data_IF_138308794246
#
_entry.id   IF_138308794246
#
_cell.length_a   1.000
_cell.length_b   1.000
_cell.length_c   1.000
_cell.angle_alpha   90.00
_cell.angle_beta   90.00
_cell.angle_gamma   90.00
#
_symmetry.space_group_name_H-M   'P 1'
#
loop_
_entity.id
_entity.type
_entity.pdbx_description
1 polymer ?
#
# COMPACT_ATOMS: atom_id res chain seq x y z
N UNK A 1 16.53 -0.62 8.80
CA UNK A 1 16.65 -0.75 10.53
C UNK A 1 15.99 -1.90 10.96
N UNK A 2 14.63 -2.35 10.48
CA UNK A 2 14.27 -3.37 11.32
C UNK A 2 14.96 -5.04 11.22
N UNK A 3 15.97 -5.04 9.67
CA UNK A 3 16.42 -6.04 9.24
C UNK A 3 17.52 -6.25 10.08
N UNK A 4 18.47 -5.57 10.34
CA UNK A 4 19.35 -5.60 10.98
C UNK A 4 18.94 -6.07 12.79
N UNK A 5 18.26 -5.34 13.31
CA UNK A 5 17.57 -5.45 14.79
C UNK A 5 17.57 -7.50 14.12
N UNK A 6 16.66 -7.48 13.41
CA UNK A 6 16.33 -9.19 13.42
C UNK A 6 17.64 -10.19 13.48
N UNK A 7 17.92 -9.94 12.43
CA UNK A 7 19.76 -10.61 12.40
C UNK A 7 20.45 -10.68 13.92
N UNK A 8 20.32 -9.21 14.18
CA UNK A 8 21.25 -9.68 15.75
C UNK A 8 20.54 -10.33 16.46
N UNK A 9 18.96 -10.24 16.33
CA UNK A 9 18.24 -11.12 17.82
C UNK A 9 19.07 -12.35 17.27
N UNK A 10 18.44 -13.04 16.29
CA UNK A 10 18.81 -14.25 15.50
C UNK A 10 20.61 -14.74 15.73
N UNK A 11 21.30 -14.00 15.24
CA UNK A 11 22.60 -14.17 15.84
C UNK A 11 22.77 -14.49 17.30
N UNK A 12 22.37 -13.37 18.17
CA UNK A 12 21.94 -13.44 19.38
C UNK A 12 21.35 -14.96 20.38
N UNK A 13 20.61 -15.02 19.66
CA UNK A 13 20.27 -16.34 19.85
C UNK A 13 20.30 -18.07 19.62
N UNK A 14 21.30 -18.05 18.21
CA UNK A 14 22.14 -18.36 17.81
C UNK A 14 23.10 -18.80 18.42
N UNK A 15 24.33 -17.59 18.97
CA UNK A 15 25.18 -17.68 19.91
C UNK A 15 24.61 -18.44 21.13
N UNK A 16 23.49 -17.95 22.01
CA UNK A 16 23.04 -18.16 22.56
C UNK A 16 22.79 -20.37 23.06
N UNK A 17 22.17 -20.54 21.67
CA UNK A 17 21.82 -22.19 21.71
C UNK A 17 23.41 -22.93 21.46
N UNK A 18 24.18 -22.28 20.96
CA UNK A 18 25.18 -22.60 20.19
C UNK A 18 25.97 -23.01 21.20
N UNK A 19 26.47 -22.10 22.71
CA UNK A 19 27.13 -21.69 23.52
C UNK A 19 26.60 -22.59 24.52
N UNK A 20 25.24 -22.95 24.67
CA UNK A 20 24.87 -23.48 25.19
C UNK A 20 24.91 -24.94 25.37
N UNK A 21 25.19 -25.57 23.84
CA UNK A 21 25.51 -26.66 23.81
C UNK A 21 26.50 -27.34 24.25
N UNK A 22 27.55 -26.21 23.26
CA UNK A 22 28.81 -26.50 23.75
C UNK A 22 29.52 -26.49 25.63
N UNK A 23 28.65 -25.28 26.05
CA UNK A 23 29.26 -25.77 27.33
C UNK A 23 28.73 -26.88 28.39
N UNK A 24 27.32 -27.62 27.61
CA UNK A 24 26.73 -29.28 28.00
C UNK A 24 28.07 -29.98 27.24
N UNK A 25 28.13 -30.03 26.36
CA UNK A 25 29.10 -31.12 25.53
C UNK A 25 30.68 -30.89 26.39
N UNK A 26 31.25 -30.04 26.74
CA UNK A 26 32.58 -29.19 26.93
C UNK A 26 32.67 -29.01 28.18
N UNK A 27 31.72 -28.83 29.34
CA UNK A 27 32.08 -29.31 30.48
C UNK A 27 31.33 -30.50 31.23
N UNK A 28 30.79 -31.58 30.65
CA UNK A 28 31.06 -33.03 31.51
C UNK A 28 30.75 -33.25 32.72
N UNK A 29 31.20 -33.80 33.25
CA UNK A 29 31.43 -34.21 34.36
C UNK A 29 32.37 -33.02 35.54
N UNK A 30 32.68 -32.16 34.48
CA UNK A 30 33.72 -31.06 35.66
C UNK A 30 32.98 -30.72 36.72
N UNK A 31 31.93 -30.40 36.91
CA UNK A 31 31.02 -29.50 37.14
C UNK A 31 30.41 -30.76 38.44
N UNK A 32 31.32 -30.66 39.75
CA UNK A 32 30.48 -31.75 40.91
C UNK A 32 29.23 -30.83 41.01
N UNK A 33 27.91 -31.57 40.86
CA UNK A 33 26.76 -31.56 41.61
C UNK A 33 25.52 -30.72 40.38
N UNK A 34 26.30 -30.35 39.30
CA UNK A 34 25.26 -29.64 38.33
C UNK A 34 25.15 -30.31 37.14
N UNK A 35 24.13 -30.72 36.45
CA UNK A 35 24.10 -31.14 35.36
C UNK A 35 24.38 -30.10 33.97
N UNK A 36 25.35 -30.80 32.83
CA UNK A 36 25.77 -29.75 32.28
C UNK A 36 24.36 -29.87 31.35
N UNK A 37 23.19 -30.67 31.23
CA UNK A 37 22.47 -30.55 30.22
C UNK A 37 21.26 -29.70 30.57
N UNK A 38 21.42 -28.92 31.56
CA UNK A 38 20.50 -28.27 32.44
C UNK A 38 21.33 -26.55 32.17
N UNK A 39 21.94 -26.26 31.70
CA UNK A 39 22.88 -25.45 31.22
C UNK A 39 22.26 -24.92 29.74
N UNK A 40 22.07 -26.38 28.86
CA UNK A 40 21.69 -26.35 27.52
C UNK A 40 19.76 -26.08 27.45
N UNK A 41 19.61 -26.67 28.77
CA UNK A 41 18.05 -26.20 28.77
C UNK A 41 18.05 -24.82 29.09
N UNK A 42 18.11 -23.77 29.84
CA UNK A 42 18.25 -22.42 30.57
C UNK A 42 18.61 -21.73 29.02
N UNK A 43 19.69 -22.09 28.12
CA UNK A 43 20.27 -21.73 27.30
C UNK A 43 19.08 -21.37 25.92
N UNK A 44 18.47 -22.22 25.32
CA UNK A 44 16.91 -22.70 24.91
C UNK A 44 15.85 -21.78 24.73
N UNK A 45 15.66 -22.19 26.30
CA UNK A 45 14.31 -21.28 27.06
C UNK A 45 14.54 -19.49 27.14
N UNK A 46 15.85 -19.03 27.60
CA UNK A 46 16.43 -18.07 27.22
C UNK A 46 16.38 -17.39 25.41
N UNK A 47 16.68 -18.45 24.75
CA UNK A 47 16.77 -17.41 23.48
C UNK A 47 15.65 -17.87 22.43
N UNK A 48 14.74 -18.47 23.35
CA UNK A 48 13.06 -18.84 22.91
C UNK A 48 12.45 -17.76 23.08
N UNK A 49 12.81 -17.03 24.99
CA UNK A 49 12.16 -15.85 25.73
C UNK A 49 12.24 -14.56 24.77
N UNK A 50 13.69 -14.35 24.40
CA UNK A 50 14.29 -13.44 23.59
C UNK A 50 13.58 -13.46 22.62
N UNK A 51 13.20 -14.32 21.71
CA UNK A 51 12.93 -14.29 20.19
C UNK A 51 11.22 -13.91 19.96
N UNK A 52 10.51 -14.86 21.71
CA UNK A 52 9.17 -14.52 21.86
C UNK A 52 8.96 -12.80 22.08
N UNK A 53 9.54 -12.08 22.97
CA UNK A 53 9.63 -10.94 23.41
C UNK A 53 10.04 -10.05 22.67
N UNK A 54 11.01 -10.39 21.62
CA UNK A 54 11.75 -9.75 20.40
C UNK A 54 10.29 -9.99 19.43
N UNK A 55 9.56 -10.68 19.34
CA UNK A 55 8.51 -10.54 17.97
C UNK A 55 7.88 -9.67 18.69
N UNK A 56 7.08 -9.90 20.36
CA UNK A 56 5.86 -8.85 20.85
C UNK A 56 5.72 -7.50 20.21
N UNK A 57 7.35 -7.46 20.34
CA UNK A 57 7.44 -5.70 20.61
C UNK A 57 7.54 -5.09 19.01
N UNK A 58 7.46 -5.48 18.52
CA UNK A 58 7.74 -5.39 17.33
C UNK A 58 6.27 -5.50 15.70
N UNK A 59 4.97 -5.42 16.36
CA UNK A 59 3.82 -5.28 15.40
C UNK A 59 2.84 -6.72 16.20
N UNK A 60 1.57 -6.43 16.26
CA UNK A 60 0.69 -7.52 17.47
C UNK A 60 0.71 -8.93 16.03
N UNK A 61 0.92 -8.56 14.95
CA UNK A 61 0.38 -9.30 13.42
C UNK A 61 1.70 -9.38 12.44
N UNK A 62 2.55 -9.60 13.28
CA UNK A 62 4.12 -10.26 12.16
C UNK A 62 3.52 -11.83 12.42
N UNK A 63 3.36 -12.14 11.33
CA UNK A 63 3.37 -13.49 10.71
C UNK A 63 5.32 -14.09 11.21
N UNK A 64 5.31 -15.03 11.88
CA UNK A 64 6.60 -16.19 11.90
C UNK A 64 7.15 -16.05 10.59
N UNK A 65 6.78 -16.44 9.64
CA UNK A 65 7.00 -16.36 8.40
C UNK A 65 8.14 -15.28 7.74
N UNK A 66 7.19 -14.16 8.15
CA UNK A 66 7.53 -13.06 7.74
C UNK A 66 9.16 -12.52 8.63
N UNK A 67 8.56 -12.66 10.06
CA UNK A 67 9.87 -12.49 10.60
C UNK A 67 10.85 -13.09 10.09
N UNK A 68 11.14 -14.70 10.34
CA UNK A 68 11.86 -14.79 10.13
C UNK A 68 12.58 -14.60 8.77
N UNK A 69 11.82 -14.38 7.70
CA UNK A 69 12.31 -13.82 6.41
C UNK A 69 12.64 -12.42 6.59
N UNK A 70 12.47 -11.52 7.06
CA UNK A 70 13.00 -10.15 7.70
C UNK A 70 12.19 -9.62 6.41
N UNK A 71 10.75 -9.94 5.65
CA UNK A 71 10.12 -9.52 5.18
C UNK A 71 9.18 -8.30 5.87
N UNK A 72 8.97 -6.85 5.63
CA UNK A 72 8.24 -6.40 6.72
C UNK A 72 7.03 -6.23 6.01
N UNK A 73 5.76 -6.53 6.79
CA UNK A 73 4.14 -6.12 6.15
C UNK A 73 4.09 -4.63 6.17
N UNK A 74 4.24 -3.90 5.15
CA UNK A 74 3.59 -2.54 5.19
C UNK A 74 1.86 -2.18 4.97
N UNK A 75 1.36 -1.51 6.06
CA UNK A 75 0.29 -0.93 5.80
C UNK A 75 0.04 0.08 5.66
N UNK A 76 0.79 0.99 5.04
CA UNK A 76 0.44 2.39 4.13
C UNK A 76 1.06 2.48 2.72
N UNK A 77 1.05 3.56 1.90
CA UNK A 77 1.95 3.83 1.26
C UNK A 77 3.19 4.72 1.65
N UNK A 78 2.96 5.13 3.21
CA UNK A 78 3.99 6.34 3.53
C UNK A 78 5.81 5.60 4.09
N UNK A 79 4.13 4.22 4.87
CA UNK A 79 5.34 2.89 5.49
C UNK A 79 6.68 2.32 4.19
N UNK A 80 5.94 1.99 3.21
CA UNK A 80 5.88 1.41 2.30
C UNK A 80 7.27 2.36 1.39
N UNK A 81 7.13 4.08 1.24
CA UNK A 81 8.40 5.00 1.01
C UNK A 81 9.09 4.76 2.12
N UNK A 82 8.81 4.56 3.35
CA UNK A 82 9.97 5.22 4.26
C UNK A 82 10.52 3.96 4.40
N UNK A 83 10.19 2.82 4.17
CA UNK A 83 11.30 0.85 4.42
C UNK A 83 11.73 1.30 3.07
N UNK A 84 11.54 1.48 2.04
CA UNK A 84 12.17 0.81 0.52
C UNK A 84 12.82 2.29 0.03
N UNK A 85 12.35 3.26 0.26
CA UNK A 85 13.11 4.80 -0.73
C UNK A 85 12.63 5.41 -1.91
N UNK A 86 11.83 4.25 -2.59
CA UNK A 86 11.25 4.56 -3.29
C UNK A 86 9.92 5.44 -3.43
N UNK A 87 10.31 6.68 -3.82
CA UNK A 87 8.75 7.89 -4.58
C UNK A 87 7.05 7.32 -4.05
N UNK A 88 6.61 7.97 -3.51
CA UNK A 88 5.41 7.20 -3.24
C UNK A 88 4.44 7.80 -4.63
N UNK A 89 4.72 8.50 -5.03
CA UNK A 89 4.21 8.28 -6.26
C UNK A 89 4.70 7.00 -7.29
N UNK A 90 5.71 6.45 -7.44
CA UNK A 90 5.73 5.32 -8.49
C UNK A 90 5.39 4.61 -7.97
N UNK A 91 5.34 4.19 -6.55
CA UNK A 91 4.93 3.36 -5.40
C UNK A 91 2.76 2.87 -6.01
N UNK A 92 2.56 4.51 -6.25
CA UNK A 92 0.85 4.43 -6.53
C UNK A 92 0.94 4.25 -8.24
N UNK A 93 1.76 4.64 -8.68
CA UNK A 93 1.61 4.32 -10.35
C UNK A 93 1.61 2.81 -11.21
N UNK A 94 2.63 1.79 -9.88
CA UNK A 94 2.40 0.58 -10.01
C UNK A 94 1.60 0.03 -9.35
N UNK A 95 1.00 0.43 -8.22
CA UNK A 95 -0.36 -0.12 -7.03
C UNK A 95 -1.49 -0.22 -8.20
N UNK A 96 -1.75 0.84 -8.96
CA UNK A 96 -2.45 1.42 -10.03
C UNK A 96 -2.56 0.80 -10.85
N UNK A 97 -1.33 0.32 -11.89
CA UNK A 97 -1.39 -0.38 -13.40
C UNK A 97 -1.38 -1.55 -13.29
N UNK A 98 -1.07 -1.88 -12.05
CA UNK A 98 -1.01 -3.70 -11.84
C UNK A 98 -2.36 -3.74 -11.04
N UNK A 99 -3.53 -3.72 -10.44
CA UNK A 99 -4.25 -3.10 -9.79
C UNK A 99 -5.65 -4.89 -10.66
N UNK A 100 -5.40 -5.06 -11.60
CA UNK A 100 -6.13 -6.11 -11.98
C UNK A 100 -5.78 -7.69 -11.78
N UNK A 101 -4.35 -7.47 -11.67
CA UNK A 101 -3.24 -8.83 -11.22
C UNK A 101 -3.54 -8.51 -9.61
N UNK A 102 -3.15 -7.94 -8.80
CA UNK A 102 -3.55 -7.68 -7.55
C UNK A 102 -4.66 -8.39 -6.73
N UNK A 103 -4.36 -9.42 -5.97
CA UNK A 103 -5.49 -8.98 -4.66
C UNK A 103 -5.66 -8.07 -3.75
N UNK A 104 -5.19 -6.59 -3.89
CA UNK A 104 -4.71 -6.34 -2.87
C UNK A 104 -5.96 -5.03 -2.62
N UNK A 105 -6.88 -5.33 -1.55
CA UNK A 105 -7.68 -4.59 -1.35
C UNK A 105 -7.20 -2.98 -0.41
N UNK A 106 -7.54 -2.05 -1.05
CA UNK A 106 -7.04 -0.58 -0.88
C UNK A 106 -8.01 -0.01 0.54
N UNK A 107 -7.57 0.76 1.33
CA UNK A 107 -8.19 1.35 2.03
C UNK A 107 -7.82 2.85 2.05
N UNK A 108 -8.60 3.89 3.25
CA UNK A 108 -7.95 4.96 3.47
C UNK A 108 -8.63 6.36 2.53
N UNK A 109 -8.50 7.58 2.65
CA UNK A 109 -8.78 8.42 2.33
C UNK A 109 -8.97 9.06 0.89
N UNK A 110 -8.07 8.51 0.25
CA UNK A 110 -7.33 8.71 -1.20
C UNK A 110 -7.53 7.39 -2.37
N UNK A 111 -8.24 6.39 -1.68
CA UNK A 111 -8.48 5.24 -2.51
C UNK A 111 -9.47 5.07 -3.56
N UNK A 112 -10.33 6.08 -3.92
CA UNK A 112 -11.46 6.51 -4.73
C UNK A 112 -11.21 5.55 -6.18
N UNK A 113 -9.83 5.96 -6.99
CA UNK A 113 -9.56 5.66 -7.91
C UNK A 113 -9.37 3.89 -8.21
N UNK A 114 -8.98 3.27 -7.35
CA UNK A 114 -8.95 1.71 -6.86
C UNK A 114 -10.28 1.58 -6.99
N UNK A 115 -10.83 0.42 -7.45
CA UNK A 115 -12.08 -0.74 -8.05
C UNK A 115 -12.15 -1.62 -6.57
N UNK A 116 -11.02 -1.90 -5.81
CA UNK A 116 -10.73 -3.08 -4.50
C UNK A 116 -10.38 -2.74 -3.62
N UNK A 117 -12.17 -2.31 -2.72
CA UNK A 117 -11.81 -1.25 -1.61
C UNK A 117 -12.33 -2.04 -0.48
N UNK A 118 -11.66 -2.36 0.64
CA UNK A 118 -11.75 -2.71 2.10
C UNK A 118 -11.82 -2.14 3.04
N UNK A 119 -12.63 -2.12 4.12
CA UNK A 119 -12.26 -1.28 5.44
C UNK A 119 -11.00 -2.11 6.24
N UNK A 120 -11.02 -3.41 6.06
CA UNK A 120 -9.57 -4.30 6.41
C UNK A 120 -8.28 -4.17 4.88
N UNK A 121 -7.28 -2.77 4.82
CA UNK A 121 -7.24 -3.32 3.83
C UNK A 121 -5.46 -2.80 3.79
N UNK A 122 -4.89 -2.23 2.53
CA UNK A 122 -3.52 -1.63 2.68
C UNK A 122 -4.07 0.16 2.07
N UNK A 123 -3.27 0.93 2.90
CA UNK A 123 -3.93 1.96 2.95
C UNK A 123 -3.20 3.12 2.17
N UNK A 124 -3.91 3.83 1.34
CA UNK A 124 -3.66 4.67 0.23
C UNK A 124 -3.86 6.32 1.09
N UNK A 125 -2.64 6.92 1.92
CA UNK A 125 -2.49 8.11 2.37
C UNK A 125 -2.15 9.21 1.80
N UNK A 126 -1.12 8.84 0.36
CA UNK A 126 -0.81 9.94 0.05
C UNK A 126 -1.34 10.06 -1.42
N UNK A 127 -1.66 11.30 -0.97
CA UNK A 127 -2.25 12.34 -2.49
C UNK A 127 -1.93 11.65 -3.86
N UNK A 128 -2.51 11.42 -4.99
CA UNK A 128 -2.07 11.21 -6.01
C UNK A 128 -1.87 12.64 -7.12
N UNK A 129 -1.13 12.53 -8.03
CA UNK A 129 -0.18 13.39 -8.49
C UNK A 129 -1.21 12.81 -10.44
N UNK A 130 -0.99 14.08 -10.94
CA UNK A 130 -2.05 13.96 -12.72
C UNK A 130 -0.68 12.97 -13.28
N UNK A 131 0.43 13.12 -13.05
CA UNK A 131 1.21 12.75 -14.16
C UNK A 131 1.26 10.83 -13.62
N UNK A 132 0.58 10.71 -12.46
CA UNK A 132 0.92 9.42 -11.80
C UNK A 132 -0.43 8.68 -12.44
N UNK A 133 -1.75 9.57 -12.36
CA UNK A 133 -2.60 9.39 -13.13
C UNK A 133 -2.84 8.74 -14.52
N UNK A 134 -2.05 9.62 -15.64
CA UNK A 134 -1.78 9.13 -17.02
C UNK A 134 -0.88 8.17 -16.39
N UNK A 135 0.43 8.09 -15.92
CA UNK A 135 1.34 7.08 -16.30
C UNK A 135 0.72 5.61 -15.61
N UNK A 136 -0.43 5.82 -15.07
CA UNK A 136 -0.86 4.05 -14.38
C UNK A 136 -2.34 3.82 -15.59
N UNK A 137 -2.68 4.86 -16.48
CA UNK A 137 -3.35 4.62 -17.56
C UNK A 137 -5.13 5.05 -17.20
N UNK A 138 -4.99 6.34 -16.45
CA UNK A 138 -6.23 6.99 -16.26
C UNK A 138 -6.11 8.63 -16.85
N UNK A 139 -6.70 8.66 -17.84
CA UNK A 139 -7.03 10.20 -18.27
C UNK A 139 -7.61 10.91 -17.93
N UNK A 140 -7.51 12.64 -17.41
CA UNK A 140 -8.58 13.38 -16.73
C UNK A 140 -8.67 13.45 -18.38
N UNK A 141 -10.04 14.45 -18.64
CA UNK A 141 -10.63 15.05 -18.88
C UNK A 141 -11.29 15.68 -19.12
N UNK A 142 -11.40 17.50 -19.56
CA UNK A 142 -12.47 18.24 -19.31
C UNK A 142 -13.80 18.02 -20.35
N UNK A 143 -14.61 18.07 -20.04
CA UNK A 143 -15.82 17.76 -20.50
C UNK A 143 -16.73 19.00 -20.37
N UNK A 144 -17.71 19.34 -21.45
CA UNK A 144 -19.18 20.49 -21.11
C UNK A 144 -20.27 19.64 -20.52
N UNK A 145 -20.54 20.12 -19.82
CA UNK A 145 -21.80 19.26 -19.31
C UNK A 145 -23.01 20.23 -19.36
N UNK A 146 -24.25 20.08 -18.73
CA UNK A 146 -25.65 21.15 -18.68
C UNK A 146 -24.90 21.98 -17.50
N UNK A 147 -24.63 21.28 -16.20
CA UNK A 147 -24.26 22.63 -15.41
C UNK A 147 -22.90 23.19 -15.30
N UNK A 148 -21.96 23.14 -16.26
CA UNK A 148 -20.73 23.93 -16.16
C UNK A 148 -19.83 22.63 -17.33
N UNK A 149 -18.48 23.24 -17.16
CA UNK A 149 -17.26 22.72 -17.32
C UNK A 149 -17.00 21.65 -16.18
N UNK A 150 -17.34 20.43 -16.40
CA UNK A 150 -15.99 19.27 -15.37
C UNK A 150 -15.39 18.43 -16.09
N UNK A 151 -14.64 17.69 -14.90
CA UNK A 151 -13.43 16.60 -15.26
C UNK A 151 -14.01 15.76 -15.05
N UNK A 152 -13.62 14.71 -15.91
CA UNK A 152 -14.01 12.91 -15.84
C UNK A 152 -12.96 12.24 -16.46
N UNK A 153 -12.47 11.04 -14.83
CA UNK A 153 -11.67 10.47 -15.18
C UNK A 153 -11.79 9.22 -16.28
N UNK A 154 -11.28 9.20 -17.60
CA UNK A 154 -10.94 8.34 -18.15
C UNK A 154 -10.05 6.73 -18.14
N UNK A 155 -10.67 5.46 -17.72
CA UNK A 155 -9.93 4.64 -16.97
C UNK A 155 -9.57 3.74 -18.36
N UNK A 156 -8.27 3.85 -18.98
CA UNK A 156 -7.85 2.47 -20.07
C UNK A 156 -7.42 1.77 -19.91
N UNK A 157 -6.83 1.33 -18.24
CA UNK A 157 -6.22 0.23 -17.87
C UNK A 157 -7.17 -1.17 -18.14
N UNK A 158 -6.25 -2.24 -18.74
CA UNK A 158 -6.72 -3.46 -18.89
C UNK A 158 -7.31 -4.23 -17.75
N UNK A 159 -8.87 -4.85 -17.77
CA UNK A 159 -9.65 -5.31 -16.71
C UNK A 159 -10.11 -4.85 -16.13
N UNK A 160 -10.46 -3.13 -16.31
CA UNK A 160 -11.64 -2.13 -15.58
C UNK A 160 -12.74 -2.60 -16.07
N UNK A 161 -13.25 -3.54 -15.64
CA UNK A 161 -14.71 -3.75 -15.76
C UNK A 161 -15.36 -2.57 -15.98
N UNK A 162 -16.32 -2.03 -16.33
CA UNK A 162 -17.30 -1.13 -16.38
C UNK A 162 -16.97 0.21 -16.71
N UNK A 163 -15.44 0.83 -17.19
CA UNK A 163 -15.06 2.30 -17.27
C UNK A 163 -14.64 2.37 -18.84
N UNK A 164 -15.16 1.37 -19.38
CA UNK A 164 -15.04 1.56 -20.92
C UNK A 164 -16.44 1.71 -21.60
N UNK A 165 -16.43 3.27 -21.93
CA UNK A 165 -16.98 3.53 -23.53
C UNK A 165 -17.32 5.21 -23.51
N UNK A 166 -17.06 6.12 -24.07
CA UNK A 166 -17.58 7.22 -24.21
C UNK A 166 -18.39 6.97 -25.56
N UNK A 167 -19.51 5.75 -25.18
CA UNK A 167 -20.23 5.88 -26.74
C UNK A 167 -21.37 7.28 -26.60
N UNK A 168 -21.47 7.82 -27.66
CA UNK A 168 -22.14 8.62 -28.28
C UNK A 168 -23.61 7.67 -28.29
N UNK A 169 -24.74 8.03 -27.25
CA UNK A 169 -25.90 6.76 -27.99
C UNK A 169 -26.83 7.47 -26.82
N UNK A 170 -27.78 8.40 -27.60
CA UNK A 170 -28.97 8.71 -27.48
C UNK A 170 -30.36 8.32 -26.80
N UNK A 171 -29.95 7.66 -25.78
CA UNK A 171 -30.60 6.80 -24.72
C UNK A 171 -30.58 6.29 -23.52
N UNK A 172 -31.62 6.40 -22.77
CA UNK A 172 -31.54 6.46 -21.43
C UNK A 172 -30.76 5.08 -20.85
N UNK A 173 -29.97 4.89 -20.19
CA UNK A 173 -29.12 3.76 -19.29
C UNK A 173 -28.64 3.73 -18.42
N UNK A 174 -29.23 2.77 -17.64
CA UNK A 174 -28.43 2.36 -16.28
C UNK A 174 -27.05 3.04 -16.08
N UNK A 175 -27.10 3.72 -14.59
CA UNK A 175 -26.15 4.67 -14.37
C UNK A 175 -24.51 3.79 -13.98
N UNK A 176 -23.62 4.23 -14.62
CA UNK A 176 -22.69 4.03 -14.63
C UNK A 176 -21.86 4.96 -13.71
N UNK A 177 -21.25 4.21 -12.62
CA UNK A 177 -20.04 5.00 -12.41
C UNK A 177 -18.88 5.77 -12.48
N UNK A 178 -19.59 6.82 -13.01
CA UNK A 178 -18.13 8.06 -13.64
C UNK A 178 -17.94 8.67 -12.28
N UNK A 179 -16.29 8.87 -12.25
CA UNK A 179 -14.92 9.58 -11.32
C UNK A 179 -14.93 10.45 -11.63
N UNK A 180 -15.04 11.75 -10.95
CA UNK A 180 -15.31 13.21 -11.76
C UNK A 180 -15.37 14.49 -10.82
N UNK A 181 -15.57 15.53 -11.06
CA UNK A 181 -15.16 16.63 -10.48
C UNK A 181 -16.08 17.90 -11.11
N UNK A 182 -17.09 18.23 -10.82
CA UNK A 182 -18.00 19.81 -10.98
C UNK A 182 -17.32 21.00 -10.99
N UNK A 183 -16.64 21.00 -9.85
CA UNK A 183 -16.00 21.93 -9.51
C UNK A 183 -14.54 22.19 -9.36
N UNK A 184 -13.52 22.73 -10.56
CA UNK A 184 -11.98 22.51 -10.76
C UNK A 184 -11.98 23.94 -10.83
N UNK A 185 -10.86 24.69 -9.91
CA UNK A 185 -10.48 25.85 -10.24
C UNK A 185 -9.44 25.95 -11.46
N UNK A 186 -10.61 26.99 -12.31
CA UNK A 186 -9.53 27.22 -13.51
C UNK A 186 -8.35 28.08 -13.11
N UNK A 187 -8.49 28.90 -11.99
CA UNK A 187 -7.38 30.33 -11.40
C UNK A 187 -6.26 29.28 -10.75
N UNK A 188 -5.09 29.65 -10.93
CA UNK A 188 -3.78 29.44 -10.38
C UNK A 188 -3.32 29.40 -8.81
N UNK A 189 -4.23 29.19 -8.23
CA UNK A 189 -4.23 28.69 -6.78
C UNK A 189 -3.47 27.14 -7.24
N UNK A 190 -2.36 27.09 -7.29
CA UNK A 190 -1.39 25.43 -7.23
C UNK A 190 -1.74 24.93 -5.44
N UNK A 191 -2.85 25.71 -5.18
CA UNK A 191 -2.92 24.90 -2.97
C UNK A 191 -4.00 24.06 -3.37
N UNK A 192 -4.92 24.40 -3.98
CA UNK A 192 -6.00 23.93 -4.02
C UNK A 192 -6.35 22.35 -4.52
N UNK A 193 -6.42 21.14 -4.01
CA UNK A 193 -6.55 19.87 -4.76
C UNK A 193 -8.22 19.61 -5.41
N UNK A 194 -7.73 18.87 -6.12
CA UNK A 194 -9.23 18.48 -6.99
C UNK A 194 -9.77 17.71 -6.49
N UNK A 195 -11.28 17.98 -5.99
CA UNK A 195 -11.72 16.92 -5.25
C UNK A 195 -12.41 15.56 -6.20
N UNK A 196 -12.26 14.18 -6.33
CA UNK A 196 -12.74 13.40 -7.38
C UNK A 196 -13.83 12.54 -6.58
N UNK A 197 -14.93 12.65 -7.11
CA UNK A 197 -16.16 11.67 -6.51
C UNK A 197 -16.42 10.96 -7.28
N UNK A 198 -17.36 10.56 -6.81
CA UNK A 198 -18.17 9.01 -7.83
C UNK A 198 -19.83 10.26 -7.95
N UNK A 199 -19.69 10.08 -9.48
CA UNK A 199 -21.14 10.85 -9.98
C UNK A 199 -21.55 10.05 -10.22
N UNK A 200 -22.85 9.60 -9.09
CA UNK A 200 -24.00 8.70 -9.02
C UNK A 200 -25.03 8.59 -9.54
N UNK A 201 -25.40 9.60 -10.46
CA UNK A 201 -26.60 10.25 -11.59
C UNK A 201 -26.60 10.66 -12.81
N UNK A 202 -26.60 9.96 -13.96
CA UNK A 202 -26.97 10.71 -15.04
C UNK A 202 -25.96 12.27 -15.36
N UNK A 203 -24.84 12.01 -15.41
CA UNK A 203 -24.04 12.68 -15.87
C UNK A 203 -23.84 12.83 -17.41
N UNK A 204 -24.57 13.61 -18.11
CA UNK A 204 -24.64 13.41 -19.68
C UNK A 204 -23.76 14.73 -19.99
N UNK A 205 -22.49 14.85 -20.81
CA UNK A 205 -21.57 15.50 -21.28
C UNK A 205 -22.06 15.97 -22.73
N UNK A 206 -21.81 16.53 -23.41
CA UNK A 206 -22.18 17.38 -24.53
C UNK A 206 -20.92 17.53 -25.80
N UNK A 207 -20.28 17.17 -24.72
CA UNK A 207 -18.56 17.37 -26.03
C UNK A 207 -17.30 17.49 -24.87
N UNK A 208 -15.72 16.66 -25.78
CA UNK A 208 -14.40 16.82 -24.45
C UNK A 208 -14.15 18.08 -25.28
N UNK A 209 -13.76 19.44 -24.48
CA UNK A 209 -13.30 20.73 -24.32
C UNK A 209 -12.04 20.34 -24.42
N UNK A 210 -11.01 18.86 -23.99
CA UNK A 210 -10.21 18.90 -23.73
C UNK A 210 -9.02 17.93 -22.95
N UNK A 211 -8.00 17.69 -22.93
CA UNK A 211 -7.41 16.89 -22.18
C UNK A 211 -7.01 17.94 -20.83
N UNK A 212 -7.01 17.46 -19.71
CA UNK A 212 -6.42 18.31 -18.59
C UNK A 212 -4.82 18.02 -18.42
N UNK A 213 -4.34 19.32 -18.61
CA UNK A 213 -2.96 19.13 -18.50
C UNK A 213 -2.06 19.98 -17.51
N UNK A 214 -1.99 19.06 -16.28
CA UNK A 214 -1.10 20.13 -15.16
C UNK A 214 -0.24 18.72 -14.25
N UNK A 215 0.39 18.62 -14.52
CA UNK A 215 1.29 17.60 -14.39
C UNK A 215 1.48 17.04 -12.49
N UNK A 216 1.73 18.36 -12.05
CA UNK A 216 1.82 17.98 -10.57
C UNK A 216 0.76 18.78 -9.68
N UNK A 217 -0.41 18.84 -10.17
CA UNK A 217 -2.04 18.58 -9.75
C UNK A 217 -2.17 17.35 -8.83
N UNK A 218 -2.46 17.89 -8.21
CA UNK A 218 -3.05 16.88 -6.54
C UNK A 218 -3.93 16.82 -6.70
N UNK A 219 -5.06 15.17 -6.21
CA UNK A 219 -6.11 14.84 -6.48
C UNK A 219 -6.68 13.85 -5.26
N UNK A 220 -7.90 14.20 -4.58
CA UNK A 220 -8.27 13.79 -3.11
C UNK A 220 -9.72 13.22 -3.52
#
# INVERSE_FOLDING_TARGET
MRLEFVVKVMTLCGVLVVGGILAGVLLGDRLKGVDPFNITTFAWVMAGFITLVSKSLFVGEWPWRDFLRGRVPCRSVSELERVTGVDAQDIMEYLLAKESYTILDTKGPFNRLFTRRSTDGFSIDVKMELRTLVASGIIVVKVATHMGPALVCLDIRTGADGRFMVKHDDGPRKAERILGCFEFPEAFNEKEDVPLQELTESMSWTRILGVYHRPYKKFR
#
